data_IF_652754736729
#
_entry.id   IF_652754736729
#
_cell.length_a   1.000
_cell.length_b   1.000
_cell.length_c   1.000
_cell.angle_alpha   90.00
_cell.angle_beta   90.00
_cell.angle_gamma   90.00
#
_symmetry.space_group_name_H-M   'P 1'
#
loop_
_entity.id
_entity.type
_entity.pdbx_description
1 polymer ?
#
# COMPACT_ATOMS: atom_id res chain seq x y z
N UNK A 1 18.92 -11.89 45.31
CA UNK A 1 19.36 -10.65 44.62
C UNK A 1 18.03 -10.44 43.14
N UNK A 2 17.14 -9.24 43.05
CA UNK A 2 16.15 -8.95 42.64
C UNK A 2 16.80 -8.15 41.44
N UNK A 3 17.02 -8.60 40.20
CA UNK A 3 18.40 -8.18 39.10
C UNK A 3 16.77 -6.99 38.29
N UNK A 4 15.76 -6.78 38.35
CA UNK A 4 15.06 -5.94 37.87
C UNK A 4 14.12 -4.85 39.34
N UNK A 5 14.38 -4.24 39.61
CA UNK A 5 14.15 -2.91 40.23
C UNK A 5 13.36 -2.17 39.76
N UNK A 6 12.00 -2.45 39.09
CA UNK A 6 11.40 -1.72 38.10
C UNK A 6 10.38 -0.94 39.64
N UNK A 7 10.90 0.48 39.16
CA UNK A 7 9.97 1.68 40.24
C UNK A 7 8.45 1.96 39.29
N UNK A 8 7.54 1.21 39.36
CA UNK A 8 6.95 1.46 38.77
C UNK A 8 5.37 3.01 39.02
N UNK A 9 6.69 3.53 40.19
CA UNK A 9 5.56 5.00 41.00
C UNK A 9 6.55 6.13 39.92
N UNK A 10 7.14 6.06 39.37
CA UNK A 10 8.30 6.91 38.93
C UNK A 10 7.42 7.22 37.63
N UNK A 11 6.93 8.33 37.18
CA UNK A 11 6.60 8.85 35.94
C UNK A 11 8.06 8.16 34.89
N UNK A 12 7.76 7.28 33.91
CA UNK A 12 8.27 7.25 32.90
C UNK A 12 8.60 8.66 32.09
N UNK A 13 9.98 8.49 31.37
CA UNK A 13 10.38 10.17 30.64
C UNK A 13 9.34 10.34 29.60
N UNK A 14 8.61 9.82 29.56
CA UNK A 14 7.16 10.65 28.57
C UNK A 14 7.75 11.02 27.39
N UNK A 15 6.63 10.93 26.44
CA UNK A 15 6.99 11.31 25.09
C UNK A 15 6.60 13.18 25.51
N UNK A 16 7.28 13.75 24.97
CA UNK A 16 6.76 15.51 24.95
C UNK A 16 5.45 15.26 24.23
N UNK A 17 4.70 16.31 24.22
CA UNK A 17 3.69 16.04 23.53
C UNK A 17 3.93 16.72 22.56
N UNK A 18 5.18 17.75 21.92
CA UNK A 18 5.44 18.28 21.04
C UNK A 18 6.47 17.46 19.96
N UNK A 19 7.09 16.18 20.56
CA UNK A 19 7.92 15.80 20.21
C UNK A 19 8.28 15.79 18.59
N UNK A 20 9.18 16.28 17.75
CA UNK A 20 9.12 16.07 16.13
C UNK A 20 9.22 14.79 15.76
N UNK A 21 8.54 14.72 14.95
CA UNK A 21 8.38 13.09 14.24
C UNK A 21 9.60 12.87 13.80
N UNK A 22 10.15 11.97 13.81
CA UNK A 22 11.40 11.25 13.20
C UNK A 22 11.50 11.49 11.83
N UNK A 23 12.15 11.34 11.45
CA UNK A 23 12.40 11.67 9.01
C UNK A 23 13.38 10.24 8.61
N UNK A 24 12.62 9.94 7.14
CA UNK A 24 13.69 9.37 6.64
C UNK A 24 13.95 7.73 6.95
N UNK A 25 15.02 7.09 7.38
CA UNK A 25 14.90 5.86 7.71
C UNK A 25 15.46 6.03 8.88
N UNK A 26 14.92 6.92 10.02
CA UNK A 26 15.20 6.36 11.41
C UNK A 26 13.41 6.59 11.70
N UNK A 27 12.39 7.32 10.97
CA UNK A 27 10.95 6.94 10.88
C UNK A 27 10.77 5.78 10.53
N UNK A 28 11.33 5.06 9.24
CA UNK A 28 11.26 3.81 9.08
C UNK A 28 11.44 2.31 9.94
N UNK A 29 12.28 2.48 10.69
CA UNK A 29 12.65 1.92 11.75
C UNK A 29 11.94 1.91 13.07
N UNK A 30 11.22 3.19 13.00
CA UNK A 30 10.51 3.82 14.46
C UNK A 30 9.25 2.67 14.08
N UNK A 31 8.86 3.12 12.53
CA UNK A 31 7.19 2.41 12.30
C UNK A 31 7.59 0.62 11.98
N UNK A 32 8.56 0.25 11.74
CA UNK A 32 8.76 -0.92 11.59
C UNK A 32 8.68 -2.00 13.05
N UNK A 33 9.31 -1.42 14.22
CA UNK A 33 9.53 -1.84 15.59
C UNK A 33 8.06 -1.44 16.44
N UNK A 34 7.16 -0.85 15.55
CA UNK A 34 6.00 -0.74 16.81
C UNK A 34 4.81 -1.36 16.16
N UNK A 35 4.83 -1.47 14.38
CA UNK A 35 3.78 -1.36 13.69
C UNK A 35 3.80 -3.08 12.77
N UNK A 36 5.33 -3.02 12.45
CA UNK A 36 5.61 -4.51 12.29
C UNK A 36 4.13 -5.64 12.28
N UNK A 37 3.77 -5.82 12.98
CA UNK A 37 2.97 -6.90 13.35
C UNK A 37 1.34 -6.58 12.55
N UNK A 38 1.16 -5.87 12.29
CA UNK A 38 -0.25 -5.04 11.97
C UNK A 38 -0.01 -5.32 10.40
N UNK A 39 1.20 -4.25 9.58
CA UNK A 39 1.29 -4.42 8.94
C UNK A 39 1.77 -5.87 7.90
N UNK A 40 2.03 -6.50 8.68
CA UNK A 40 2.52 -8.40 8.45
C UNK A 40 0.86 -8.84 7.78
N UNK A 41 0.12 -8.87 8.99
CA UNK A 41 -1.55 -9.06 9.15
C UNK A 41 -2.15 -8.44 7.94
N UNK A 42 -2.04 -6.87 7.75
CA UNK A 42 -2.67 -6.57 6.61
C UNK A 42 -2.02 -6.87 5.38
N UNK A 43 -0.74 -7.23 5.14
CA UNK A 43 -0.31 -7.70 4.03
C UNK A 43 -0.35 -9.06 3.67
N UNK A 44 -0.76 -9.76 4.48
CA UNK A 44 -0.81 -11.06 4.56
C UNK A 44 -2.05 -11.08 3.60
N UNK A 45 -3.25 -10.51 4.07
CA UNK A 45 -4.54 -10.61 3.68
C UNK A 45 -4.66 -10.17 2.60
N UNK A 46 -3.86 -8.89 2.01
CA UNK A 46 -3.81 -8.61 0.64
C UNK A 46 -3.00 -9.45 -0.25
N UNK A 47 -2.05 -10.27 0.69
CA UNK A 47 -1.26 -11.85 -0.38
C UNK A 47 -2.26 -12.19 -0.77
N UNK A 48 -2.81 -13.40 -0.14
CA UNK A 48 -3.94 -14.39 -0.16
C UNK A 48 -5.13 -13.83 -0.78
N UNK A 49 -5.22 -12.65 -0.74
CA UNK A 49 -6.66 -12.11 -2.08
C UNK A 49 -5.66 -11.99 -3.57
N UNK A 50 -4.73 -11.91 -3.40
CA UNK A 50 -3.96 -11.94 -4.79
C UNK A 50 -3.63 -13.34 -5.18
N UNK A 51 -4.06 -14.05 -4.74
CA UNK A 51 -3.43 -15.54 -4.96
C UNK A 51 -3.92 -15.91 -6.33
N UNK A 52 -5.52 -15.25 -6.41
CA UNK A 52 -6.60 -15.86 -7.70
C UNK A 52 -5.94 -14.68 -8.69
N UNK A 53 -5.15 -13.54 -8.52
CA UNK A 53 -4.84 -13.01 -10.12
C UNK A 53 -3.38 -13.51 -10.01
N UNK A 54 -2.70 -13.50 -9.14
CA UNK A 54 -0.94 -14.82 -9.75
C UNK A 54 -1.16 -16.25 -9.98
N UNK A 55 -1.97 -16.55 -9.59
CA UNK A 55 -2.17 -18.27 -10.23
C UNK A 55 -2.84 -18.31 -11.39
N UNK A 56 -3.76 -17.14 -11.29
CA UNK A 56 -4.94 -17.05 -13.02
C UNK A 56 -3.90 -16.42 -14.09
N UNK A 57 -3.08 -15.21 -13.83
CA UNK A 57 -2.02 -14.64 -14.78
C UNK A 57 -0.98 -15.71 -15.00
N UNK A 58 -0.38 -17.03 -14.06
CA UNK A 58 0.73 -17.87 -14.56
C UNK A 58 0.14 -18.81 -15.35
N UNK A 59 -1.08 -19.17 -15.18
CA UNK A 59 -1.66 -19.83 -15.95
C UNK A 59 -2.06 -19.53 -17.44
N UNK A 60 -2.78 -18.60 -17.22
CA UNK A 60 -2.52 -17.91 -18.59
C UNK A 60 -1.43 -17.83 -19.42
N UNK A 61 -0.55 -17.26 -18.77
CA UNK A 61 1.06 -17.52 -19.44
C UNK A 61 1.56 -18.85 -20.01
N UNK A 62 1.46 -19.56 -18.80
CA UNK A 62 1.64 -21.02 -19.27
C UNK A 62 0.75 -21.65 -20.07
N UNK A 63 -0.18 -21.69 -20.26
CA UNK A 63 -1.06 -21.92 -21.73
C UNK A 63 -1.42 -21.63 -22.51
N UNK A 64 -0.82 -20.29 -23.03
CA UNK A 64 -1.00 -18.84 -23.66
C UNK A 64 -2.72 -18.72 -24.20
N UNK A 65 -3.44 -18.80 -22.65
CA UNK A 65 -5.12 -18.83 -23.25
C UNK A 65 -5.30 -17.31 -22.48
N UNK A 66 -5.93 -16.61 -23.32
CA UNK A 66 -6.51 -15.30 -23.11
C UNK A 66 -7.50 -15.00 -21.78
N UNK A 67 -8.86 -15.93 -22.26
CA UNK A 67 -9.79 -16.30 -21.06
C UNK A 67 -9.16 -15.98 -19.31
N UNK A 68 -8.04 -17.61 -19.12
CA UNK A 68 -7.70 -17.40 -17.60
C UNK A 68 -7.57 -16.11 -17.35
N UNK A 69 -6.55 -15.24 -18.62
CA UNK A 69 -5.95 -13.64 -17.98
C UNK A 69 -7.20 -12.89 -17.80
N UNK A 70 -7.89 -12.88 -18.65
CA UNK A 70 -9.50 -12.19 -18.68
C UNK A 70 -9.76 -12.06 -16.96
N UNK A 71 -10.01 -13.43 -16.86
CA UNK A 71 -10.65 -13.77 -15.89
C UNK A 71 -9.46 -13.43 -14.15
N UNK A 72 -8.34 -13.92 -14.02
CA UNK A 72 -7.62 -13.23 -13.29
C UNK A 72 -7.44 -12.14 -13.36
N UNK A 73 -7.34 -10.97 -14.12
CA UNK A 73 -7.28 -9.86 -14.02
C UNK A 73 -8.14 -9.40 -13.99
N UNK A 74 -9.61 -9.54 -14.12
CA UNK A 74 -10.56 -8.53 -13.59
C UNK A 74 -11.03 -9.00 -11.91
N UNK A 75 -11.61 -10.34 -12.24
CA UNK A 75 -12.15 -11.02 -11.02
C UNK A 75 -10.77 -10.68 -9.92
N UNK A 76 -9.77 -11.39 -10.26
CA UNK A 76 -8.27 -11.54 -9.28
C UNK A 76 -7.72 -10.06 -8.80
N UNK A 77 -7.87 -9.29 -9.63
CA UNK A 77 -7.73 -7.71 -9.63
C UNK A 77 -8.35 -7.08 -8.89
N UNK A 78 -10.10 -7.26 -8.76
CA UNK A 78 -10.91 -6.62 -8.52
C UNK A 78 -11.17 -7.25 -6.43
N UNK A 79 -10.76 -8.51 -6.49
CA UNK A 79 -10.59 -9.25 -5.24
C UNK A 79 -9.53 -8.84 -4.40
N UNK A 80 -8.48 -9.02 -5.30
CA UNK A 80 -7.09 -8.03 -4.35
C UNK A 80 -7.50 -6.43 -4.24
N UNK A 81 -8.20 -6.05 -4.60
CA UNK A 81 -8.54 -4.33 -4.15
C UNK A 81 -8.64 -4.08 -3.34
N UNK A 82 -9.66 -4.44 -2.29
CA UNK A 82 -9.96 -4.17 -1.10
C UNK A 82 -8.92 -4.07 -0.12
N UNK A 83 -8.28 -5.37 -0.33
CA UNK A 83 -7.29 -5.50 0.86
C UNK A 83 -6.31 -4.60 0.68
N UNK A 84 -5.47 -4.49 -0.86
CA UNK A 84 -4.90 -3.39 -0.94
C UNK A 84 -5.05 -2.04 -0.60
N UNK A 85 -6.19 -1.42 -0.23
CA UNK A 85 -6.34 -0.43 0.85
C UNK A 85 -6.86 -0.91 1.72
N UNK A 86 -7.29 -1.59 2.68
CA UNK A 86 -6.66 -2.11 4.03
C UNK A 86 -5.56 -1.75 4.51
N UNK A 87 -4.39 -2.25 3.65
CA UNK A 87 -3.13 -2.29 3.77
C UNK A 87 -2.12 -0.95 3.84
N UNK A 88 -2.89 0.00 2.60
CA UNK A 88 -2.31 1.13 2.42
C UNK A 88 -3.25 2.03 3.60
N UNK A 89 -4.46 2.35 4.07
CA UNK A 89 -4.77 2.53 5.35
C UNK A 89 -4.34 2.29 6.73
N UNK A 90 -3.78 1.14 6.56
CA UNK A 90 -3.05 0.55 8.12
C UNK A 90 -1.69 1.32 8.22
N UNK A 91 -0.88 1.15 7.04
CA UNK A 91 -0.10 2.34 6.83
C UNK A 91 0.12 3.45 7.01
N UNK A 92 -1.05 4.05 6.41
CA UNK A 92 -1.06 5.61 6.78
C UNK A 92 -0.98 5.84 7.63
N UNK A 93 -2.34 5.35 8.81
CA UNK A 93 -2.49 5.38 9.92
C UNK A 93 -1.03 5.46 11.07
N UNK A 94 -0.62 4.51 10.70
CA UNK A 94 0.92 4.57 11.19
C UNK A 94 1.80 5.58 10.96
N UNK A 95 1.81 6.21 9.67
CA UNK A 95 2.87 7.34 9.39
C UNK A 95 1.78 8.59 9.96
N UNK A 96 0.79 8.65 10.06
CA UNK A 96 -0.05 9.68 11.08
C UNK A 96 0.10 9.31 12.46
N UNK A 97 0.76 8.48 13.25
CA UNK A 97 0.23 8.07 14.50
C UNK A 97 -1.07 7.99 15.24
N UNK A 98 -1.80 7.29 14.26
CA UNK A 98 -3.23 7.47 14.81
C UNK A 98 -3.42 5.78 16.08
N UNK A 99 -3.81 6.69 16.90
CA UNK A 99 -4.19 5.12 18.18
C UNK A 99 -5.48 4.39 17.60
N UNK A 100 -5.43 3.38 17.31
CA UNK A 100 -6.45 2.06 17.55
C UNK A 100 -6.17 0.68 17.30
N UNK A 101 -7.17 -0.20 17.71
CA UNK A 101 -6.86 -1.46 17.56
C UNK A 101 -6.98 -1.77 16.13
N UNK A 102 -6.09 -2.56 15.52
CA UNK A 102 -5.90 -2.78 14.18
C UNK A 102 -6.78 -3.47 13.58
N UNK A 103 -7.48 -4.71 14.04
CA UNK A 103 -8.45 -5.46 13.29
C UNK A 103 -9.52 -4.49 13.12
N UNK A 104 -10.29 -3.84 14.14
CA UNK A 104 -11.01 -2.52 14.19
C UNK A 104 -11.31 -1.28 12.99
N UNK A 105 -10.15 -1.03 13.30
CA UNK A 105 -9.96 -0.14 12.25
C UNK A 105 -9.40 -0.78 10.71
N UNK A 106 -8.59 -1.68 10.86
CA UNK A 106 -8.72 -2.60 9.10
C UNK A 106 -10.08 -2.29 8.93
N UNK A 107 -10.74 -3.51 9.54
CA UNK A 107 -12.40 -3.91 9.09
C UNK A 107 -13.02 -2.62 8.41
N UNK A 108 -12.94 -1.40 9.51
CA UNK A 108 -13.65 -0.20 9.40
C UNK A 108 -13.18 -0.16 7.81
N UNK A 109 -12.16 0.48 7.50
CA UNK A 109 -11.18 0.98 6.00
C UNK A 109 -11.83 -0.04 5.05
N UNK A 110 -12.03 -1.34 5.60
CA UNK A 110 -11.73 -2.30 3.92
C UNK A 110 -13.67 -2.06 3.78
N UNK A 111 -14.14 -2.58 4.74
CA UNK A 111 -16.21 -2.18 4.57
C UNK A 111 -16.27 -0.99 4.09
N UNK A 112 -15.71 0.20 4.34
CA UNK A 112 -15.95 1.47 3.74
C UNK A 112 -15.43 1.37 2.50
N UNK A 113 -14.27 1.46 1.55
CA UNK A 113 -13.11 1.11 0.53
C UNK A 113 -14.06 0.15 -0.63
N UNK A 114 -14.51 -1.06 -0.10
CA UNK A 114 -14.63 -2.20 -0.83
C UNK A 114 -15.34 -1.99 -1.87
N UNK A 115 -16.41 -1.51 -2.05
CA UNK A 115 -16.97 -1.15 -3.33
C UNK A 115 -16.02 -0.34 -4.26
N UNK A 116 -15.76 1.01 -3.38
CA UNK A 116 -15.17 1.66 -4.92
C UNK A 116 -13.76 1.30 -4.86
N UNK A 117 -13.10 0.36 -4.17
CA UNK A 117 -12.09 -0.23 -4.79
C UNK A 117 -12.13 -1.36 -6.10
N UNK A 118 -13.36 -1.84 -6.44
CA UNK A 118 -13.59 -3.21 -6.79
C UNK A 118 -13.39 -2.70 -8.33
N UNK A 119 -13.60 -1.84 -9.27
CA UNK A 119 -13.83 -1.48 -10.44
C UNK A 119 -11.66 -1.06 -10.71
N UNK A 120 -11.92 0.08 -9.84
CA UNK A 120 -10.25 0.02 -10.24
C UNK A 120 -9.07 -1.16 -10.03
N UNK A 121 -9.76 -1.86 -9.06
CA UNK A 121 -8.69 -3.43 -8.79
C UNK A 121 -8.84 -4.21 -10.35
N UNK A 122 -10.45 -4.27 -10.47
CA UNK A 122 -10.58 -4.79 -11.99
C UNK A 122 -9.78 -4.23 -13.01
N UNK A 123 -9.47 -2.97 -13.36
CA UNK A 123 -9.24 -2.12 -13.96
C UNK A 123 -7.91 -2.52 -14.63
N UNK A 124 -6.92 -2.08 -12.97
CA UNK A 124 -5.12 -2.36 -13.15
C UNK A 124 -5.12 -3.80 -13.19
N UNK A 125 -5.53 -4.58 -11.95
CA UNK A 125 -5.48 -6.11 -12.36
C UNK A 125 -5.42 -6.55 -14.12
N UNK A 126 -6.37 -6.42 -14.93
CA UNK A 126 -6.63 -6.53 -16.55
C UNK A 126 -5.25 -5.88 -17.09
N UNK A 127 -5.17 -4.78 -16.81
CA UNK A 127 -3.94 -3.94 -17.36
C UNK A 127 -2.86 -4.95 -16.93
N UNK A 128 -2.08 -4.88 -15.71
CA UNK A 128 -1.26 -5.55 -15.34
C UNK A 128 -0.81 -7.20 -15.79
N UNK A 129 -2.20 -7.53 -15.65
CA UNK A 129 -1.90 -9.20 -16.31
C UNK A 129 -1.54 -8.89 -17.46
N UNK A 130 -2.28 -7.92 -18.48
CA UNK A 130 -1.99 -8.40 -19.83
C UNK A 130 -0.98 -7.42 -20.15
N UNK A 131 0.19 -6.91 -19.38
CA UNK A 131 1.19 -6.51 -19.78
C UNK A 131 2.08 -7.67 -19.10
N UNK A 132 1.88 -8.48 -18.30
CA UNK A 132 2.61 -9.61 -18.00
C UNK A 132 2.75 -10.84 -18.57
N UNK A 133 1.23 -11.10 -19.21
CA UNK A 133 1.34 -11.83 -20.34
C UNK A 133 1.83 -12.04 -21.66
N UNK A 134 1.79 -10.49 -22.15
CA UNK A 134 2.56 -9.94 -23.52
C UNK A 134 4.07 -9.87 -23.35
N UNK A 135 4.41 -9.95 -21.75
CA UNK A 135 6.25 -9.98 -21.53
C UNK A 135 6.37 -10.98 -21.85
N UNK A 136 5.84 -11.85 -21.73
CA UNK A 136 6.07 -13.83 -21.35
C UNK A 136 6.07 -13.99 -23.00
N UNK A 137 4.87 -13.41 -23.66
CA UNK A 137 4.86 -13.71 -24.99
C UNK A 137 5.26 -13.72 -26.42
N UNK A 138 6.16 -11.96 -25.50
CA UNK A 138 6.97 -11.72 -26.62
C UNK A 138 8.64 -11.97 -26.61
N UNK A 139 8.58 -13.28 -25.43
CA UNK A 139 9.79 -13.88 -25.68
C UNK A 139 11.07 -12.58 -24.76
N UNK A 140 10.51 -12.24 -23.69
CA UNK A 140 11.82 -11.44 -22.93
C UNK A 140 12.92 -11.44 -23.33
N UNK A 141 13.24 -10.31 -23.47
CA UNK A 141 15.03 -9.60 -24.22
C UNK A 141 15.29 -9.93 -25.42
N UNK A 142 14.51 -10.54 -25.98
CA UNK A 142 14.45 -10.72 -27.57
C UNK A 142 14.25 -9.73 -28.39
N UNK A 143 13.51 -9.16 -28.12
CA UNK A 143 13.11 -7.57 -29.12
C UNK A 143 13.35 -6.53 -27.65
N UNK A 144 14.47 -5.80 -27.68
CA UNK A 144 15.06 -4.95 -26.54
C UNK A 144 14.03 -3.80 -26.29
N UNK A 145 13.86 -3.26 -27.64
CA UNK A 145 12.93 -2.18 -27.43
C UNK A 145 11.27 -2.08 -26.88
N UNK A 146 11.25 -3.17 -27.54
CA UNK A 146 9.15 -4.00 -26.70
C UNK A 146 9.68 -4.19 -25.05
N UNK A 147 11.09 -4.89 -25.22
CA UNK A 147 10.61 -4.79 -23.70
C UNK A 147 11.02 -4.08 -22.38
N UNK A 148 11.52 -2.84 -23.10
CA UNK A 148 11.83 -1.51 -22.32
C UNK A 148 10.51 -0.43 -22.56
N UNK A 149 9.77 -0.91 -23.15
CA UNK A 149 8.37 -0.40 -23.81
C UNK A 149 7.39 -0.85 -22.52
N UNK A 150 7.61 -2.12 -22.00
CA UNK A 150 6.71 -2.95 -21.18
C UNK A 150 7.10 -2.62 -20.08
N UNK A 151 8.25 -2.54 -20.00
CA UNK A 151 8.87 -2.07 -18.13
C UNK A 151 8.51 -0.70 -18.00
N UNK A 152 8.57 0.06 -18.81
CA UNK A 152 8.44 1.69 -18.64
C UNK A 152 6.80 1.45 -18.15
N UNK A 153 5.85 0.74 -18.82
CA UNK A 153 4.13 0.61 -18.76
C UNK A 153 4.26 0.25 -17.84
N UNK A 154 4.90 -0.83 -17.00
CA UNK A 154 4.67 -1.25 -15.35
C UNK A 154 4.84 -0.62 -14.51
N UNK A 155 6.18 0.84 -14.96
CA UNK A 155 6.77 1.48 -14.35
C UNK A 155 5.56 2.40 -13.68
N UNK A 156 4.71 3.05 -14.75
CA UNK A 156 3.74 3.91 -14.71
C UNK A 156 2.44 3.46 -14.08
N UNK A 157 2.17 2.05 -14.49
CA UNK A 157 0.81 1.29 -13.99
C UNK A 157 0.91 1.31 -12.48
N UNK A 158 2.12 0.82 -12.42
CA UNK A 158 2.35 0.38 -10.69
C UNK A 158 2.23 1.93 -9.44
N UNK A 159 2.82 2.61 -10.31
CA UNK A 159 2.56 4.03 -9.88
C UNK A 159 1.32 4.90 -9.51
N UNK A 160 0.69 4.58 -10.84
CA UNK A 160 -0.95 4.86 -10.68
C UNK A 160 -1.67 4.00 -9.82
N UNK A 161 -1.22 2.88 -9.98
CA UNK A 161 -2.15 1.88 -8.92
C UNK A 161 -1.72 2.14 -7.36
N UNK A 162 -0.41 2.39 -7.03
CA UNK A 162 -0.29 3.35 -5.60
C UNK A 162 -0.60 4.17 -5.33
N UNK A 163 -1.04 5.15 -6.22
CA UNK A 163 -1.28 6.43 -5.59
C UNK A 163 -3.02 6.46 -5.54
N UNK A 164 -3.45 5.82 -6.96
CA UNK A 164 -5.12 5.49 -6.96
C UNK A 164 -5.86 4.56 -5.39
N UNK A 165 -4.92 3.32 -5.19
CA UNK A 165 -5.54 2.50 -3.74
C UNK A 165 -5.12 3.61 -2.83
N UNK A 166 -4.20 3.69 -2.30
CA UNK A 166 -3.62 5.16 -1.30
C UNK A 166 -4.83 6.53 -1.40
N UNK A 167 -5.64 6.93 -2.50
CA UNK A 167 -6.32 8.03 -2.45
C UNK A 167 -7.52 7.37 -2.18
N UNK A 168 -7.66 6.00 -2.27
CA UNK A 168 -9.36 5.16 -2.16
C UNK A 168 -9.37 5.23 -0.63
N UNK A 169 -8.14 4.86 -0.22
CA UNK A 169 -7.69 5.08 1.63
C UNK A 169 -8.29 6.54 2.26
N UNK A 170 -8.32 7.43 1.25
CA UNK A 170 -8.06 8.74 2.29
C UNK A 170 -9.45 9.68 1.88
N UNK A 171 -10.01 9.44 0.65
CA UNK A 171 -10.76 10.37 0.01
C UNK A 171 -11.97 9.54 -0.31
N UNK A 172 -13.33 10.17 -0.24
CA UNK A 172 -14.81 10.03 -1.14
C UNK A 172 -14.40 10.42 -2.00
N UNK A 173 -13.99 9.88 -3.27
CA UNK A 173 -14.27 10.63 -4.83
C UNK A 173 -14.72 9.31 -6.03
N UNK A 174 -14.73 9.99 -6.76
CA UNK A 174 -15.50 9.21 -8.16
C UNK A 174 -13.98 8.60 -8.92
N UNK A 175 -14.00 7.03 -9.27
CA UNK A 175 -13.28 6.89 -9.77
C UNK A 175 -12.16 7.43 -10.92
N UNK A 176 -12.75 8.41 -11.70
CA UNK A 176 -12.23 8.93 -12.58
C UNK A 176 -11.49 10.24 -12.19
N UNK A 177 -11.96 11.00 -11.19
CA UNK A 177 -11.34 12.11 -10.19
C UNK A 177 -10.22 11.13 -9.50
N UNK A 178 -9.76 10.51 -8.64
CA UNK A 178 -9.32 9.73 -8.35
C UNK A 178 -8.35 9.30 -9.31
N UNK A 179 -8.25 8.68 -10.02
CA UNK A 179 -7.42 8.53 -11.53
C UNK A 179 -6.72 9.57 -11.61
N UNK A 180 -7.75 10.78 -12.00
CA UNK A 180 -7.00 11.70 -12.56
C UNK A 180 -5.77 12.65 -11.61
N UNK A 181 -6.74 12.80 -10.59
CA UNK A 181 -5.18 13.41 -9.25
C UNK A 181 -4.34 12.48 -8.93
N UNK A 182 -4.14 10.91 -9.41
CA UNK A 182 -3.22 9.88 -9.14
C UNK A 182 -2.32 10.42 -10.36
N UNK A 183 -2.80 10.76 -11.39
CA UNK A 183 -1.83 10.86 -12.75
C UNK A 183 -1.17 12.15 -12.50
N UNK A 184 -2.22 13.61 -11.92
CA UNK A 184 -1.41 14.67 -11.84
C UNK A 184 -0.02 14.57 -10.73
N UNK A 185 -0.41 13.98 -9.40
CA UNK A 185 0.32 14.16 -8.37
C UNK A 185 1.46 12.79 -9.02
N UNK A 186 1.51 12.19 -9.86
CA UNK A 186 2.19 11.23 -10.24
C UNK A 186 3.67 12.02 -11.26
N UNK A 187 2.57 12.65 -12.17
CA UNK A 187 3.06 13.58 -13.03
C UNK A 187 3.95 14.66 -12.66
N UNK A 188 3.32 15.65 -11.30
CA UNK A 188 3.47 16.19 -10.86
C UNK A 188 4.51 16.34 -10.27
N UNK A 189 4.71 15.30 -8.90
CA UNK A 189 6.27 15.31 -7.91
C UNK A 189 6.53 14.04 -8.42
N UNK A 190 7.02 13.64 -10.22
CA UNK A 190 7.61 12.62 -10.37
C UNK A 190 8.75 11.92 -10.03
N UNK A 191 9.70 13.00 -9.30
CA UNK A 191 10.77 11.99 -8.86
C UNK A 191 10.71 11.40 -7.28
N UNK A 192 9.43 11.84 -6.78
CA UNK A 192 9.21 11.07 -5.39
C UNK A 192 8.15 9.84 -5.87
N UNK A 193 7.51 10.30 -6.55
CA UNK A 193 6.53 8.95 -7.14
C UNK A 193 7.38 7.68 -8.00
N UNK A 194 8.91 8.36 -8.95
CA UNK A 194 9.90 7.48 -9.15
C UNK A 194 10.52 6.53 -7.63
N UNK A 195 10.98 7.51 -6.85
CA UNK A 195 11.14 6.75 -5.80
C UNK A 195 10.74 6.19 -5.17
N UNK A 196 8.90 5.92 -4.97
CA UNK A 196 8.26 5.25 -4.37
C UNK A 196 8.04 4.01 -5.36
N UNK A 197 7.76 4.18 -6.49
CA UNK A 197 7.82 2.76 -7.16
C UNK A 197 9.15 1.69 -7.57
N UNK A 198 10.13 2.59 -7.73
CA UNK A 198 11.40 1.99 -7.80
C UNK A 198 11.36 0.70 -6.24
N UNK A 199 11.07 1.10 -4.50
CA UNK A 199 10.91 0.18 -3.50
C UNK A 199 9.56 -0.82 -4.45
N UNK A 200 8.75 -0.81 -4.95
CA UNK A 200 7.46 -1.79 -5.57
C UNK A 200 8.28 -2.90 -6.46
N UNK A 201 8.94 -2.08 -7.00
CA UNK A 201 9.69 -2.73 -8.32
C UNK A 201 10.95 -3.34 -8.14
N UNK A 202 12.00 -3.03 -7.41
CA UNK A 202 13.18 -3.70 -6.59
C UNK A 202 12.80 -4.81 -5.87
N UNK A 203 11.43 -4.36 -5.02
CA UNK A 203 11.12 -5.48 -4.55
C UNK A 203 10.26 -7.02 -4.53
N UNK A 204 9.71 -6.47 -6.29
CA UNK A 204 9.22 -7.50 -7.16
C UNK A 204 10.17 -8.51 -7.40
N UNK A 205 11.35 -7.56 -8.57
CA UNK A 205 12.09 -8.08 -9.04
C UNK A 205 13.01 -9.22 -8.53
N UNK A 206 13.38 -8.67 -6.69
CA UNK A 206 14.08 -9.36 -5.96
C UNK A 206 13.33 -10.79 -5.40
N UNK A 207 11.63 -10.62 -5.50
CA UNK A 207 11.77 -11.99 -5.36
C UNK A 207 11.60 -13.19 -6.87
N UNK A 208 11.37 -12.54 -7.49
CA UNK A 208 10.68 -13.00 -9.09
C UNK A 208 12.27 -13.72 -9.32
N UNK A 209 13.93 -12.99 -9.06
CA UNK A 209 15.01 -13.43 -9.37
C UNK A 209 15.66 -14.38 -8.36
N UNK A 210 14.69 -14.37 -7.15
CA UNK A 210 15.89 -15.83 -6.15
C UNK A 210 14.55 -16.62 -5.99
N UNK A 211 13.13 -16.57 -7.00
CA UNK A 211 12.32 -17.67 -6.59
C UNK A 211 12.75 -19.25 -7.21
N UNK A 212 12.65 -20.04 -6.25
CA UNK A 212 11.58 -20.36 -5.13
C UNK A 212 12.02 -20.00 -3.98
N UNK A 213 13.61 -19.79 -3.31
CA UNK A 213 14.15 -19.35 -2.20
C UNK A 213 13.59 -17.64 -1.94
N UNK A 214 13.26 -17.29 -2.33
CA UNK A 214 12.12 -15.78 -1.79
C UNK A 214 11.27 -16.08 -1.45
N UNK A 215 10.23 -17.26 -2.04
CA UNK A 215 9.14 -17.80 -0.57
C UNK A 215 9.11 -17.27 0.65
N UNK A 216 9.90 -17.99 1.64
CA UNK A 216 10.21 -17.79 2.80
C UNK A 216 10.03 -16.36 3.16
N UNK A 217 10.97 -15.07 2.45
CA UNK A 217 10.64 -13.77 2.51
C UNK A 217 10.15 -13.05 1.86
N UNK A 218 9.33 -13.17 0.88
CA UNK A 218 7.87 -13.16 0.35
C UNK A 218 6.72 -13.64 1.56
N UNK A 219 6.69 -14.53 2.68
CA UNK A 219 5.43 -14.61 3.32
C UNK A 219 5.83 -13.54 5.06
N UNK A 220 7.25 -13.75 4.60
CA UNK A 220 7.66 -12.72 5.83
C UNK A 220 7.32 -11.28 5.74
N UNK A 221 8.07 -10.58 4.41
CA UNK A 221 8.27 -9.13 3.93
C UNK A 221 6.60 -9.17 3.29
N UNK A 222 6.08 -9.78 2.30
CA UNK A 222 5.17 -9.91 1.70
C UNK A 222 4.95 -8.52 0.63
N UNK A 223 3.70 -7.91 0.55
CA UNK A 223 3.33 -6.49 0.15
C UNK A 223 3.60 -5.09 1.25
N UNK A 224 3.75 -6.07 3.01
CA UNK A 224 3.41 -4.26 3.25
C UNK A 224 4.92 -3.86 3.38
N UNK A 225 5.99 -4.53 3.28
CA UNK A 225 7.35 -3.84 3.21
C UNK A 225 7.99 -2.90 2.27
N UNK A 226 7.30 -2.95 0.56
CA UNK A 226 7.28 -2.69 -0.38
C UNK A 226 6.39 -1.25 -0.33
N UNK A 227 5.15 -1.44 -0.20
CA UNK A 227 4.28 -0.40 0.15
C UNK A 227 4.93 0.63 1.44
N UNK A 228 4.91 0.02 2.29
CA UNK A 228 5.31 1.01 3.57
C UNK A 228 6.65 1.76 3.10
N UNK A 229 7.79 1.14 2.35
CA UNK A 229 9.29 2.13 1.71
C UNK A 229 8.32 3.39 0.53
N UNK A 230 7.56 2.78 -0.17
CA UNK A 230 6.83 3.44 -1.11
C UNK A 230 6.02 4.72 -0.50
N UNK A 231 4.80 4.62 0.64
CA UNK A 231 3.94 5.90 1.06
C UNK A 231 5.13 6.64 1.52
N UNK A 232 5.94 5.83 2.60
CA UNK A 232 6.92 6.73 3.58
C UNK A 232 7.35 7.45 2.42
N UNK A 233 7.79 7.57 1.17
CA UNK A 233 8.25 8.30 0.46
C UNK A 233 7.79 9.84 -0.06
N UNK A 234 6.44 8.82 -0.68
CA UNK A 234 5.49 10.00 -1.22
C UNK A 234 4.45 10.47 -0.03
N UNK A 235 4.15 10.27 1.18
CA UNK A 235 3.40 10.42 2.33
C UNK A 235 3.63 12.30 2.24
N UNK A 236 4.80 13.08 2.15
CA UNK A 236 5.03 14.16 2.51
C UNK A 236 4.12 14.94 1.33
N UNK A 237 4.32 14.67 -0.06
CA UNK A 237 3.27 15.07 -0.89
C UNK A 237 1.81 15.08 -0.69
N UNK A 238 1.62 13.48 -0.48
CA UNK A 238 -0.02 13.47 -0.13
C UNK A 238 -0.03 14.80 0.89
N UNK A 239 0.14 15.03 2.27
CA UNK A 239 0.15 15.57 3.29
C UNK A 239 -0.28 17.45 2.73
N UNK A 240 0.84 17.68 1.81
CA UNK A 240 1.03 19.10 1.35
C UNK A 240 -0.15 19.68 0.37
N UNK A 241 -0.56 18.14 -0.13
CA UNK A 241 -1.34 18.31 -1.20
C UNK A 241 -3.14 18.19 -0.67
N UNK A 242 -3.48 17.42 0.22
CA UNK A 242 -4.61 17.26 0.92
C UNK A 242 -4.50 17.47 2.32
N UNK A 243 -3.51 18.64 2.91
CA UNK A 243 -3.37 18.94 4.25
C UNK A 243 -4.13 18.46 4.69
N UNK A 244 -3.57 16.86 5.34
CA UNK A 244 -4.03 15.52 5.76
C UNK A 244 -4.04 15.78 7.27
N UNK A 245 -2.90 15.96 7.52
CA UNK A 245 -2.56 16.40 9.26
C UNK A 245 -2.98 17.48 10.01
N UNK A 246 -3.71 18.48 9.20
CA UNK A 246 -4.20 19.11 9.18
C UNK A 246 -5.70 19.23 9.63
N UNK A 247 -6.56 18.58 8.66
CA UNK A 247 -7.86 17.80 8.39
C UNK A 247 -8.26 17.14 9.76
N UNK A 248 -7.23 15.93 10.14
CA UNK A 248 -7.37 14.68 10.72
C UNK A 248 -7.28 15.49 12.26
N UNK A 249 -6.14 16.58 12.82
CA UNK A 249 -6.37 17.18 13.84
C UNK A 249 -7.45 17.71 14.44
N UNK A 250 -8.29 18.90 13.05
CA UNK A 250 -9.40 19.67 13.22
C UNK A 250 -10.45 18.78 13.81
N UNK A 251 -10.77 17.42 13.04
CA UNK A 251 -11.68 16.06 13.01
C UNK A 251 -11.85 15.70 14.38
N UNK A 252 -10.13 15.50 15.58
CA UNK A 252 -9.90 14.63 16.21
C UNK A 252 -10.32 15.68 17.33
N UNK A 253 -9.76 16.97 17.30
CA UNK A 253 -10.57 18.11 18.02
C UNK A 253 -12.12 18.40 18.49
N UNK A 254 -12.47 18.57 17.46
CA UNK A 254 -14.21 18.46 17.50
C UNK A 254 -14.76 17.43 18.07
N UNK A 255 -14.39 16.26 17.80
CA UNK A 255 -14.77 14.91 18.35
C UNK A 255 -14.35 14.77 20.07
N UNK A 256 -13.50 15.49 20.54
CA UNK A 256 -13.17 15.79 21.96
C UNK A 256 -13.82 16.73 22.37
N UNK A 257 -14.35 17.69 21.78
CA UNK A 257 -15.06 19.02 22.15
C UNK A 257 -16.69 18.52 22.55
N UNK A 258 -16.84 17.37 21.38
CA UNK A 258 -18.32 16.87 21.45
C UNK A 258 -18.56 15.92 22.91
N UNK A 259 -17.50 14.96 23.05
CA UNK A 259 -17.39 14.57 23.97
C UNK A 259 -17.30 15.09 25.11
N UNK A 260 -16.92 15.88 25.45
CA UNK A 260 -16.79 16.98 27.30
C UNK A 260 -18.33 17.66 27.10
N UNK A 261 -18.58 18.12 26.27
CA UNK A 261 -20.04 18.63 25.97
C UNK A 261 -21.17 17.64 26.31
N UNK A 262 -21.51 16.49 26.08
CA UNK A 262 -22.05 14.94 26.84
C UNK A 262 -21.88 14.65 28.01
N UNK A 263 -20.87 14.82 28.67
CA UNK A 263 -20.90 14.59 30.15
C UNK A 263 -21.28 16.20 30.79
N UNK A 264 -21.49 16.76 30.29
CA UNK A 264 -22.13 18.09 31.43
C UNK A 264 -23.63 18.41 31.65
#
# INVERSE_FOLDING_TARGET
MALFHYNFDKAGPGVPENAPRKKGLARFWEMLSRDSFAFWRAGMLALLSALPFMLGVWFAVATHALVPLLLAGVVGGALMAPQLVGLNDTILRSLRDEPGYWWATYCRAWKRNAKASLLPGAVFGLVLGAQIFALFLTQWGQNLVLTIAMLVGVFFLSGLALLTFTQIALLEMSFGGILRNALLLFLGYLPRAALAVLWLLLYTAAVALFFPLSVPVMLLLNFWLPVQAALQAFYPVLDKTFDLEKTIKAMRDADLNQSDGADR
#
